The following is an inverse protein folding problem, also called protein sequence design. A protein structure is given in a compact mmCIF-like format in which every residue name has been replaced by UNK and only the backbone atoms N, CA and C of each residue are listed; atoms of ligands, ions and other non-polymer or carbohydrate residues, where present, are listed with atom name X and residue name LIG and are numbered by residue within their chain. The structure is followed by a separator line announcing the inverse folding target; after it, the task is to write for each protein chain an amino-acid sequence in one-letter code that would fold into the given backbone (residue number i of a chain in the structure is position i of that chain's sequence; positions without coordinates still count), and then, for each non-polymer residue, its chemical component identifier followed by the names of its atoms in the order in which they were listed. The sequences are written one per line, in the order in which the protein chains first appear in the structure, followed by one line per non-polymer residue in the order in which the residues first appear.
data_IF_838867160257
#
_entry.id   IF_838867160257
#
_cell.length_a   1.000
_cell.length_b   1.000
_cell.length_c   1.000
_cell.angle_alpha   90.00
_cell.angle_beta   90.00
_cell.angle_gamma   90.00
#
_symmetry.space_group_name_H-M   'P 1'
#
loop_
_entity.id
_entity.type
_entity.pdbx_description
1 polymer ?
#
# COMPACT_ATOMS: atom_id res chain seq x y z
N UNK A 1 -16.11 19.49 -18.31
CA UNK A 1 -15.62 18.29 -18.50
C UNK A 1 -15.51 17.44 -17.03
N UNK A 2 -15.90 16.47 -16.74
CA UNK A 2 -15.92 15.64 -15.44
C UNK A 2 -14.70 14.92 -15.62
N UNK A 3 -13.83 15.00 -14.34
CA UNK A 3 -12.82 14.37 -13.65
C UNK A 3 -13.21 13.19 -13.32
N UNK A 4 -12.81 11.40 -14.72
CA UNK A 4 -12.62 10.71 -13.50
C UNK A 4 -11.69 9.88 -12.84
N UNK A 5 -11.44 10.01 -11.40
CA UNK A 5 -11.28 9.23 -10.86
C UNK A 5 -11.44 8.05 -10.59
N UNK A 6 -9.90 7.34 -10.81
CA UNK A 6 -9.59 5.82 -10.39
C UNK A 6 -9.25 5.66 -9.18
N UNK A 7 -10.02 4.20 -8.31
CA UNK A 7 -9.53 3.86 -7.30
C UNK A 7 -8.09 3.40 -7.81
N UNK A 8 -7.28 4.21 -6.45
CA UNK A 8 -5.57 3.66 -6.63
C UNK A 8 -5.44 1.88 -6.19
N UNK A 9 -6.24 1.46 -5.87
CA UNK A 9 -5.91 -0.03 -5.39
C UNK A 9 -6.28 -1.06 -6.85
N UNK A 10 -7.36 -0.81 -7.26
CA UNK A 10 -7.79 -2.01 -8.48
C UNK A 10 -8.18 -1.09 -9.97
N UNK A 11 -8.43 0.21 -9.90
CA UNK A 11 -8.20 0.78 -11.19
C UNK A 11 -9.90 0.96 -11.68
N UNK A 12 -10.58 0.80 -10.68
CA UNK A 12 -12.38 0.81 -11.12
C UNK A 12 -12.68 2.44 -10.93
N UNK A 13 -13.45 2.71 -11.22
CA UNK A 13 -13.99 4.46 -10.65
C UNK A 13 -14.11 4.31 -9.41
N UNK A 14 -13.70 5.37 -9.14
CA UNK A 14 -13.27 5.72 -7.53
C UNK A 14 -14.25 6.42 -7.17
N UNK A 15 -15.16 6.46 -5.86
CA UNK A 15 -16.13 7.49 -5.46
C UNK A 15 -15.81 8.32 -4.52
N UNK A 16 -14.95 7.93 -4.13
CA UNK A 16 -14.46 8.67 -2.84
C UNK A 16 -12.95 8.91 -2.88
N UNK A 17 -12.17 9.60 -1.98
CA UNK A 17 -11.15 10.38 -1.63
C UNK A 17 -10.22 10.40 0.24
N UNK A 18 -10.17 9.44 0.51
CA UNK A 18 -9.79 9.52 1.83
C UNK A 18 -8.58 9.30 1.86
N UNK A 19 -7.89 9.55 3.11
CA UNK A 19 -6.72 9.78 3.21
C UNK A 19 -5.63 8.45 3.91
N UNK A 20 -4.47 7.78 3.31
CA UNK A 20 -4.04 7.09 3.87
C UNK A 20 -3.39 6.82 5.32
N UNK A 21 -3.40 5.74 6.04
CA UNK A 21 -2.52 5.21 6.96
C UNK A 21 -1.25 4.80 6.38
N UNK A 22 -0.55 5.14 5.32
CA UNK A 22 0.80 4.60 4.69
C UNK A 22 1.48 5.63 4.38
N UNK A 23 1.36 7.25 4.85
CA UNK A 23 1.71 8.27 4.53
C UNK A 23 1.05 9.22 4.72
N UNK A 24 1.51 10.71 4.55
CA UNK A 24 0.81 11.95 4.54
C UNK A 24 0.26 12.38 3.10
N UNK A 25 -0.85 11.49 2.89
CA UNK A 25 -0.98 11.87 1.70
C UNK A 25 -2.38 11.26 1.22
N UNK A 26 -3.43 11.16 0.11
CA UNK A 26 -4.91 10.73 -0.13
C UNK A 26 -4.89 9.71 -1.45
N UNK A 27 -5.59 9.14 -1.34
CA UNK A 27 -6.13 8.10 -2.44
C UNK A 27 -7.10 8.41 -3.17
N UNK A 28 -7.74 7.93 -4.27
CA UNK A 28 -9.25 7.42 -4.18
C UNK A 28 -9.28 6.30 -4.31
N UNK A 29 -10.59 5.92 -3.91
CA UNK A 29 -11.12 4.68 -3.85
C UNK A 29 -12.63 4.49 -4.18
N UNK A 30 -12.57 2.96 -4.77
CA UNK A 30 -14.30 2.43 -4.99
C UNK A 30 -14.53 2.03 -3.87
N UNK A 31 -16.02 1.85 -3.68
CA UNK A 31 -16.69 1.52 -2.62
C UNK A 31 -15.94 0.25 -2.13
N UNK A 32 -16.15 -0.79 -3.11
CA UNK A 32 -15.66 -2.40 -2.56
C UNK A 32 -14.01 -2.13 -2.06
N UNK A 33 -13.30 -1.45 -2.24
CA UNK A 33 -11.73 -1.55 -1.44
C UNK A 33 -11.94 -0.18 -0.12
N UNK A 34 -12.47 0.56 -0.01
CA UNK A 34 -12.68 0.91 0.73
C UNK A 34 -13.73 0.40 1.92
N UNK A 35 -14.62 -0.25 1.99
CA UNK A 35 -15.31 -1.22 2.52
C UNK A 35 -14.09 -2.40 3.55
N UNK A 36 -13.41 -2.82 2.12
CA UNK A 36 -12.28 -3.73 3.00
C UNK A 36 -10.93 -3.08 3.42
N UNK A 37 -10.72 -1.78 3.75
CA UNK A 37 -9.88 -0.85 4.31
C UNK A 37 -8.74 -1.42 3.89
N UNK A 38 -8.88 -1.07 2.37
CA UNK A 38 -7.61 -1.81 1.46
C UNK A 38 -6.94 -0.35 0.84
N UNK A 39 -5.03 -0.71 0.87
CA UNK A 39 -4.46 0.92 0.79
C UNK A 39 -4.03 0.33 -0.38
N UNK A 40 -3.79 1.26 -1.72
CA UNK A 40 -2.73 0.82 -2.74
C UNK A 40 -1.21 -0.17 -2.37
N UNK A 41 -1.23 -0.73 -3.21
CA UNK A 41 0.30 -1.88 -2.59
C UNK A 41 1.17 -1.43 -2.93
N UNK A 42 1.57 -0.64 -3.75
CA UNK A 42 2.46 -0.07 -4.04
C UNK A 42 2.95 0.65 -2.84
N UNK A 43 2.11 2.06 -2.59
CA UNK A 43 1.90 2.90 -1.51
C UNK A 43 2.31 2.30 0.11
N UNK A 44 1.84 1.05 0.20
CA UNK A 44 2.56 0.09 1.24
C UNK A 44 3.86 0.03 1.25
N UNK A 45 4.07 -0.63 0.26
CA UNK A 45 5.37 -1.12 0.19
C UNK A 45 6.50 -0.12 0.07
N UNK A 46 6.51 1.50 -0.43
CA UNK A 46 6.71 2.40 -0.56
C UNK A 46 7.16 2.72 0.77
N UNK A 47 6.00 2.81 2.25
CA UNK A 47 5.86 3.52 3.01
C UNK A 47 6.73 2.47 4.09
N UNK A 48 6.70 1.24 4.32
CA UNK A 48 7.27 0.03 4.36
C UNK A 48 8.36 0.16 4.77
N UNK A 49 9.20 0.47 3.56
CA UNK A 49 10.54 0.22 3.07
C UNK A 49 11.17 1.50 3.56
N UNK A 50 10.53 2.47 3.74
CA UNK A 50 11.34 4.11 4.16
C UNK A 50 11.03 3.49 6.28
N UNK A 51 10.16 2.96 6.42
CA UNK A 51 10.46 2.12 8.13
C UNK A 51 11.38 1.64 7.88
N UNK A 52 12.04 0.43 7.25
CA UNK A 52 13.05 -0.41 7.45
C UNK A 52 12.23 -1.76 6.76
N UNK A 53 13.23 -2.86 7.15
CA UNK A 53 12.78 -4.15 6.47
C UNK A 53 11.30 -5.28 7.35
N UNK A 54 10.95 -5.45 6.04
CA UNK A 54 10.08 -6.24 6.77
C UNK A 54 9.93 -7.91 7.08
N UNK A 55 9.90 -8.20 8.09
CA UNK A 55 8.57 -7.97 9.13
C UNK A 55 9.51 -7.17 10.26
N UNK A 56 10.92 -7.50 10.33
CA UNK A 56 12.05 -7.58 11.55
C UNK A 56 11.45 -5.71 12.00
N UNK A 57 11.63 -4.77 11.38
CA UNK A 57 11.73 -3.16 11.77
C UNK A 57 10.34 -2.78 11.79
N UNK A 58 9.31 -3.47 11.60
CA UNK A 58 7.87 -2.98 11.46
C UNK A 58 7.41 -3.30 12.56
N UNK A 59 6.61 -2.52 13.60
CA UNK A 59 5.77 -2.63 14.28
C UNK A 59 4.49 -3.89 14.80
N UNK A 60 3.97 -4.23 15.20
CA UNK A 60 3.13 -5.07 14.99
C UNK A 60 1.73 -4.97 14.58
N UNK A 61 0.95 -3.48 14.67
CA UNK A 61 -0.25 -3.09 14.21
C UNK A 61 -0.16 -3.02 12.71
N UNK A 62 1.26 -2.55 12.07
CA UNK A 62 1.68 -2.61 10.41
C UNK A 62 1.73 -4.37 10.18
N UNK A 63 2.68 -4.61 10.89
CA UNK A 63 2.66 -6.41 10.01
C UNK A 63 1.12 -6.84 10.07
N UNK A 64 0.47 -6.85 11.18
CA UNK A 64 -1.06 -7.35 11.19
C UNK A 64 -1.98 -7.25 10.32
N UNK A 65 -1.90 -5.41 10.06
CA UNK A 65 -2.75 -5.31 8.82
C UNK A 65 -2.13 -5.29 7.32
N UNK A 66 -0.56 -5.56 7.31
CA UNK A 66 -0.42 -5.77 5.62
C UNK A 66 -0.48 -7.04 5.47
N UNK A 67 -0.42 -8.25 6.67
CA UNK A 67 -0.75 -9.77 6.33
C UNK A 67 -2.18 -9.87 6.19
N UNK A 68 -3.21 -8.67 6.77
CA UNK A 68 -4.56 -8.96 6.57
C UNK A 68 -4.92 -8.22 4.93
N UNK A 69 -4.17 -7.42 4.06
CA UNK A 69 -4.36 -7.14 3.01
C UNK A 69 -3.78 -8.08 1.99
N UNK A 70 -2.59 -8.58 2.22
CA UNK A 70 -2.21 -9.39 1.55
C UNK A 70 -2.81 -10.51 0.24
N UNK A 71 -3.50 -11.18 0.67
CA UNK A 71 -4.56 -11.79 0.35
C UNK A 71 -5.75 -11.06 -0.90
N UNK A 72 -5.85 -9.51 0.04
CA UNK A 72 -7.04 -9.19 -1.33
C UNK A 72 -6.27 -8.30 -2.29
N UNK A 73 -4.82 -8.46 -1.93
CA UNK A 73 -3.54 -8.05 -3.13
C UNK A 73 -3.89 -8.36 -4.32
N UNK A 74 -4.16 -10.02 -3.41
CA UNK A 74 -3.37 -11.74 -4.36
C UNK A 74 -1.90 -11.48 -4.14
N UNK A 75 -1.30 -11.02 -3.42
CA UNK A 75 0.17 -11.07 -3.11
C UNK A 75 0.34 -11.90 -1.99
N UNK A 76 1.28 -12.94 -1.90
CA UNK A 76 1.88 -13.41 -0.84
C UNK A 76 2.97 -12.66 0.27
N UNK A 77 3.01 -13.03 1.04
CA UNK A 77 4.37 -12.42 2.09
C UNK A 77 5.70 -12.38 1.51
N UNK A 78 5.75 -13.25 1.01
CA UNK A 78 7.46 -13.43 0.42
C UNK A 78 7.23 -12.57 -0.69
N UNK A 79 6.38 -12.58 -1.56
CA UNK A 79 6.39 -11.39 -2.71
C UNK A 79 6.54 -9.67 -2.09
N UNK A 80 5.85 -9.53 -1.24
CA UNK A 80 5.64 -8.61 -0.28
C UNK A 80 7.11 -8.10 0.45
N UNK A 81 7.95 -9.02 1.04
CA UNK A 81 9.38 -8.80 1.59
C UNK A 81 10.31 -8.30 0.14
N UNK A 82 9.69 -9.40 -1.16
CA UNK A 82 11.22 -8.83 -1.65
C UNK A 82 10.80 -7.42 -2.45
N UNK A 83 9.22 -7.13 -2.32
CA UNK A 83 9.02 -5.58 -3.22
C UNK A 83 9.48 -4.76 -2.58
N UNK A 84 9.33 -4.99 -0.83
CA UNK A 84 9.54 -3.64 0.14
C UNK A 84 11.47 -3.80 -0.23
N UNK A 85 12.18 -5.18 -0.37
CA UNK A 85 13.49 -5.07 -0.40
C UNK A 85 14.32 -4.03 -1.68
N UNK A 86 13.28 -4.80 -2.32
CA UNK A 86 14.18 -3.52 -3.68
C UNK A 86 13.90 -2.71 -3.83
N UNK A 87 12.39 -2.21 -3.11
CA UNK A 87 12.30 -0.70 -2.44
C UNK A 87 13.42 0.21 -1.62
N UNK A 88 13.78 -1.04 -0.83
CA UNK A 88 15.01 -0.17 -0.35
C UNK A 88 16.22 -0.38 -0.68
N UNK A 89 17.16 -0.99 -1.61
CA UNK A 89 17.72 -0.77 -2.37
C UNK A 89 17.69 0.03 -3.37
N UNK A 90 16.65 0.39 -4.07
CA UNK A 90 16.62 1.85 -5.02
C UNK A 90 16.85 3.32 -4.00
N UNK A 91 15.93 3.10 -2.81
CA UNK A 91 16.20 4.05 -1.80
C UNK A 91 17.61 4.63 -1.82
N UNK A 92 18.64 3.30 -1.32
CA UNK A 92 20.06 3.02 -0.97
C UNK A 92 20.74 4.15 -2.07
N UNK A 93 20.50 3.71 -3.71
CA UNK A 93 21.08 4.04 -5.05
C UNK A 93 20.36 5.17 -5.11
N UNK A 94 19.65 5.87 -4.76
CA UNK A 94 19.65 7.30 -5.15
C UNK A 94 20.44 8.27 -4.23
N UNK A 95 21.43 7.73 -3.24
CA UNK A 95 22.19 8.94 -3.21
C UNK A 95 23.78 9.19 -3.83
#
# INVERSE_FOLDING_TARGET
MALELRCNVCGKPALVVAASAYGATSYAFCDDCLAKGLEPYSAVVAYIACAGHFPEDINETYRSDVRRMLPLWGKTEAEFIRDVDTMIQRLEDVE
#
